data_IF_383951068901
#
_entry.id   IF_383951068901
#
_cell.length_a   1.000
_cell.length_b   1.000
_cell.length_c   1.000
_cell.angle_alpha   90.00
_cell.angle_beta   90.00
_cell.angle_gamma   90.00
#
_symmetry.space_group_name_H-M   'P 1'
#
loop_
_entity.id
_entity.type
_entity.pdbx_description
1 polymer ?
#
# COMPACT_ATOMS: atom_id res chain seq x y z
N UNK A 1 -19.14 -1.86 -3.06
CA UNK A 1 -17.96 -2.29 -3.29
C UNK A 1 -17.68 -2.53 -4.73
N UNK A 2 -16.05 -1.34 -4.99
CA UNK A 2 -15.05 -1.48 -6.14
C UNK A 2 -14.79 -2.63 -6.24
N UNK A 3 -15.15 -3.20 -7.34
CA UNK A 3 -14.67 -4.05 -7.45
C UNK A 3 -12.83 -4.28 -7.98
N UNK A 4 -12.19 -4.02 -6.95
CA UNK A 4 -10.75 -4.39 -6.63
C UNK A 4 -9.73 -5.92 -6.61
N UNK A 5 -8.96 -6.35 -6.83
CA UNK A 5 -8.43 -7.65 -7.20
C UNK A 5 -7.83 -7.17 -5.92
N UNK A 6 -8.38 -7.80 -4.77
CA UNK A 6 -7.84 -7.41 -2.87
C UNK A 6 -6.33 -8.19 -2.82
N UNK A 7 -7.01 -9.68 -3.63
CA UNK A 7 -5.87 -10.70 -3.32
C UNK A 7 -4.38 -9.91 -3.79
N UNK A 8 -4.25 -9.49 -5.04
CA UNK A 8 -3.19 -8.83 -5.88
C UNK A 8 -2.55 -7.97 -5.22
N UNK A 9 -3.15 -7.17 -4.83
CA UNK A 9 -3.22 -5.84 -3.64
C UNK A 9 -2.32 -5.83 -2.56
N UNK A 10 -2.63 -7.17 -1.68
CA UNK A 10 -2.18 -8.19 -0.51
C UNK A 10 -1.36 -8.55 -1.17
N UNK A 11 -1.09 -9.43 -1.73
CA UNK A 11 0.43 -10.10 -2.42
C UNK A 11 1.74 -9.17 -2.61
N UNK A 12 1.03 -7.92 -3.28
CA UNK A 12 2.09 -6.98 -3.99
C UNK A 12 2.76 -6.09 -3.18
N UNK A 13 1.74 -5.54 -1.68
CA UNK A 13 2.13 -4.60 -0.82
C UNK A 13 2.98 -5.47 0.29
N UNK A 14 2.41 -6.71 0.10
CA UNK A 14 3.26 -7.92 1.32
C UNK A 14 4.70 -7.66 0.87
N UNK A 15 5.20 -8.49 -0.36
CA UNK A 15 6.32 -7.97 -0.79
C UNK A 15 6.97 -7.00 -0.85
N UNK A 16 6.17 -5.82 -1.05
CA UNK A 16 7.00 -4.41 -1.28
C UNK A 16 7.60 -3.28 0.34
N UNK A 17 6.59 -4.19 1.34
CA UNK A 17 6.93 -3.90 2.53
C UNK A 17 7.45 -4.95 3.50
N UNK A 18 8.35 -5.72 2.79
CA UNK A 18 8.59 -7.07 3.61
C UNK A 18 9.79 -6.53 4.81
N UNK A 19 10.55 -6.05 3.72
CA UNK A 19 11.68 -4.69 4.23
C UNK A 19 11.38 -4.35 5.23
N UNK A 20 10.01 -3.14 5.23
CA UNK A 20 9.41 -2.31 6.63
C UNK A 20 8.90 -3.49 7.79
N UNK A 21 8.86 -4.54 7.72
CA UNK A 21 8.41 -5.26 8.67
C UNK A 21 8.61 -4.27 10.39
N UNK A 22 6.87 -4.43 10.63
CA UNK A 22 7.15 -3.62 12.13
C UNK A 22 6.71 -1.78 12.14
N UNK A 23 6.77 -1.50 10.90
CA UNK A 23 6.72 -0.42 10.93
C UNK A 23 5.26 -0.12 9.94
N UNK A 24 4.43 0.78 10.22
CA UNK A 24 2.81 1.03 9.39
C UNK A 24 3.32 2.02 8.41
N UNK A 25 3.22 1.08 7.25
CA UNK A 25 3.66 1.85 6.03
C UNK A 25 2.42 2.53 4.78
N UNK A 26 1.84 3.54 5.33
CA UNK A 26 0.62 4.09 4.38
C UNK A 26 1.01 3.80 2.87
N UNK A 27 -0.03 3.43 2.08
CA UNK A 27 -0.38 3.17 0.63
C UNK A 27 -1.45 4.15 0.30
N UNK A 28 -1.09 4.70 -0.75
CA UNK A 28 -2.30 5.63 -1.79
C UNK A 28 -2.69 4.83 -2.90
N UNK A 29 -4.39 4.03 -2.87
CA UNK A 29 -4.46 3.68 -4.19
C UNK A 29 -5.14 3.91 -4.94
N UNK A 30 -5.27 4.26 -6.44
CA UNK A 30 -5.62 4.73 -7.36
C UNK A 30 -6.38 3.75 -7.88
N UNK A 31 -7.68 3.83 -7.81
CA UNK A 31 -8.58 2.74 -8.59
C UNK A 31 -9.40 3.43 -10.33
N UNK A 32 -8.87 2.80 -11.50
CA UNK A 32 -9.67 3.06 -12.73
C UNK A 32 -10.91 2.78 -12.87
N UNK A 33 -11.10 3.24 -13.77
CA UNK A 33 -13.03 2.95 -14.23
C UNK A 33 -12.80 1.35 -15.24
N UNK A 34 -11.76 0.75 -15.47
CA UNK A 34 -11.78 -0.24 -16.01
C UNK A 34 -11.15 -1.62 -14.90
N UNK A 35 -11.39 -1.29 -13.68
CA UNK A 35 -11.34 -1.80 -12.64
C UNK A 35 -9.65 -2.05 -11.85
N UNK A 36 -8.81 -1.88 -13.09
CA UNK A 36 -7.37 -1.67 -13.17
C UNK A 36 -7.19 -0.85 -11.44
N UNK A 37 -5.91 -0.81 -10.88
CA UNK A 37 -5.80 -0.20 -10.03
C UNK A 37 -3.93 -0.32 -9.82
N UNK A 38 -3.52 1.32 -9.38
CA UNK A 38 -2.58 0.94 -8.78
C UNK A 38 -1.81 1.91 -7.79
N UNK A 39 -1.37 1.37 -7.00
CA UNK A 39 -0.63 2.10 -5.64
C UNK A 39 0.89 2.62 -5.44
N UNK A 40 1.02 3.60 -4.54
CA UNK A 40 2.41 3.81 -4.06
C UNK A 40 2.68 3.60 -2.77
N UNK A 41 3.57 2.91 -2.02
CA UNK A 41 3.93 2.93 -0.64
C UNK A 41 4.68 4.22 -0.44
N UNK A 42 3.97 4.52 0.44
CA UNK A 42 4.93 5.70 1.05
C UNK A 42 5.53 5.33 2.14
N UNK A 43 6.74 6.18 2.27
CA UNK A 43 7.79 5.90 3.42
C UNK A 43 6.62 6.49 4.41
N UNK A 44 6.47 5.92 5.93
CA UNK A 44 6.07 5.85 6.94
C UNK A 44 6.54 7.35 7.49
N UNK A 45 5.56 8.25 7.88
CA UNK A 45 5.68 9.63 8.01
C UNK A 45 6.38 9.67 9.07
N UNK A 46 7.14 10.77 9.27
CA UNK A 46 8.59 11.42 9.67
C UNK A 46 8.05 11.48 11.57
N UNK A 47 6.54 11.74 11.13
CA UNK A 47 6.34 11.53 13.08
C UNK A 47 6.33 10.25 13.73
N UNK A 48 6.61 9.23 13.20
CA UNK A 48 7.30 8.25 13.67
C UNK A 48 8.96 8.33 14.00
N UNK A 49 9.32 9.22 12.97
CA UNK A 49 10.80 9.44 13.21
C UNK A 49 11.62 10.33 14.78
N UNK A 50 10.51 11.09 15.07
CA UNK A 50 10.34 12.07 15.87
C UNK A 50 10.04 11.59 17.06
N UNK A 51 10.78 10.16 17.68
CA UNK A 51 10.22 10.15 19.33
C UNK A 51 11.24 9.79 19.87
#
# INVERSE_FOLDING_TARGET
>A
PHGVAIMDFCKEYNARTEDKRGQIVPVEISIYEDRSFTFVTRTPPTSFLIR
#
